data_IF_568488271199
#
_entry.id   IF_568488271199
#
_cell.length_a   1.000
_cell.length_b   1.000
_cell.length_c   1.000
_cell.angle_alpha   90.00
_cell.angle_beta   90.00
_cell.angle_gamma   90.00
#
_symmetry.space_group_name_H-M   'P 1'
#
loop_
_entity.id
_entity.type
_entity.pdbx_description
1 polymer ?
#
# COMPACT_ATOMS: atom_id res chain seq x y z
N UNK A 1 5.19 -2.38 -22.34
CA UNK A 1 4.16 -2.26 -23.55
C UNK A 1 5.04 -0.38 -23.74
N UNK A 2 5.21 0.05 -25.39
CA UNK A 2 5.77 1.36 -25.63
C UNK A 2 4.31 1.58 -26.35
N UNK A 3 3.49 2.53 -26.78
CA UNK A 3 2.75 3.10 -27.83
C UNK A 3 2.64 4.83 -28.07
N UNK A 4 2.65 5.01 -29.16
CA UNK A 4 2.22 6.19 -29.51
C UNK A 4 0.87 6.89 -29.70
N UNK A 5 0.82 8.26 -28.78
CA UNK A 5 -0.77 8.49 -28.81
C UNK A 5 -0.96 9.56 -29.91
N UNK A 6 -2.06 9.34 -30.78
CA UNK A 6 -2.20 10.12 -32.18
C UNK A 6 -3.18 11.10 -31.56
N UNK A 7 -3.37 12.27 -31.44
CA UNK A 7 -4.58 13.68 -31.50
C UNK A 7 -5.14 13.27 -32.85
N UNK A 8 -6.62 13.05 -32.26
CA UNK A 8 -7.60 13.25 -33.74
C UNK A 8 -8.03 14.63 -33.62
N UNK A 9 -8.86 15.43 -34.65
CA UNK A 9 -10.05 16.72 -34.31
C UNK A 9 -10.98 16.08 -33.24
N UNK A 10 -11.33 17.41 -32.98
CA UNK A 10 -12.40 17.12 -31.71
C UNK A 10 -13.59 16.97 -32.33
N UNK A 11 -13.96 17.37 -33.61
CA UNK A 11 -14.76 17.43 -34.61
C UNK A 11 -15.04 16.11 -35.31
N UNK A 12 -16.20 15.24 -35.20
CA UNK A 12 -15.93 14.01 -35.56
C UNK A 12 -16.07 13.85 -37.15
N UNK A 13 -16.50 14.81 -38.13
CA UNK A 13 -16.37 15.07 -39.56
C UNK A 13 -15.21 15.13 -40.01
N UNK A 14 -13.80 15.96 -38.98
CA UNK A 14 -12.93 15.96 -39.59
C UNK A 14 -11.52 14.60 -39.50
N UNK A 15 -12.27 13.78 -38.76
CA UNK A 15 -11.14 13.04 -38.11
C UNK A 15 -11.42 11.76 -39.61
N UNK A 16 -10.71 11.95 -40.71
CA UNK A 16 -10.95 11.95 -41.77
C UNK A 16 -9.96 9.87 -41.91
N UNK A 17 -9.03 10.05 -40.91
CA UNK A 17 -7.88 8.92 -40.98
C UNK A 17 -8.93 8.02 -40.05
N UNK A 18 -9.21 8.25 -38.42
CA UNK A 18 -10.27 7.40 -38.01
C UNK A 18 -11.45 6.32 -38.68
N UNK A 19 -11.92 7.44 -40.10
CA UNK A 19 -12.89 6.88 -40.48
C UNK A 19 -12.22 5.88 -41.64
N UNK A 20 -11.35 6.31 -42.35
CA UNK A 20 -10.38 5.47 -43.20
C UNK A 20 -10.04 3.93 -42.72
N UNK A 21 -9.74 3.91 -41.29
CA UNK A 21 -9.16 2.63 -40.99
C UNK A 21 -10.77 1.92 -39.86
N UNK A 22 -11.73 2.37 -39.49
CA UNK A 22 -12.96 2.30 -38.72
C UNK A 22 -14.01 1.90 -39.29
N UNK A 23 -14.40 2.82 -41.01
CA UNK A 23 -15.76 3.01 -41.26
C UNK A 23 -16.35 4.01 -40.57
N UNK A 24 -15.58 4.73 -39.57
CA UNK A 24 -16.53 5.49 -38.80
C UNK A 24 -16.14 6.54 -37.92
N UNK A 25 -16.27 7.93 -37.21
CA UNK A 25 -15.12 8.62 -36.95
C UNK A 25 -15.08 8.53 -35.39
N UNK A 26 -15.49 7.82 -34.68
CA UNK A 26 -15.63 6.86 -33.65
C UNK A 26 -14.09 6.81 -32.35
N UNK A 27 -14.09 7.16 -31.49
CA UNK A 27 -12.49 7.28 -30.92
C UNK A 27 -13.00 6.60 -29.17
N UNK A 28 -11.85 6.39 -28.61
CA UNK A 28 -10.47 5.68 -29.11
C UNK A 28 -10.38 4.41 -30.34
N UNK A 29 -9.38 4.66 -30.80
CA UNK A 29 -9.37 3.23 -31.69
C UNK A 29 -7.79 3.52 -31.75
N UNK A 30 -7.67 1.95 -31.27
CA UNK A 30 -6.04 1.20 -31.03
C UNK A 30 -5.63 0.52 -32.75
N UNK A 31 -4.47 0.83 -32.93
CA UNK A 31 -4.18 0.10 -34.19
C UNK A 31 -2.67 -0.51 -33.99
N UNK A 32 -2.83 -2.00 -34.03
CA UNK A 32 -1.45 -3.15 -33.65
C UNK A 32 -1.28 -3.83 -35.03
N UNK A 33 -0.06 -3.19 -35.77
CA UNK A 33 -0.10 -3.83 -36.46
C UNK A 33 -0.89 -3.85 -38.22
N UNK A 34 -1.70 -5.15 -38.04
CA UNK A 34 -2.93 -4.81 -39.29
C UNK A 34 -3.91 -5.22 -38.66
N UNK A 35 -4.16 -4.94 -37.00
CA UNK A 35 -4.95 -5.35 -36.46
C UNK A 35 -5.65 -3.44 -35.70
N UNK A 36 -7.36 -3.21 -36.41
CA UNK A 36 -7.85 -1.86 -35.82
C UNK A 36 -9.00 -2.15 -35.13
N UNK A 37 -9.16 -1.83 -33.93
CA UNK A 37 -10.04 -2.24 -32.94
C UNK A 37 -10.59 -0.88 -32.30
N UNK A 38 -11.59 -0.93 -32.84
CA UNK A 38 -12.91 0.11 -31.77
C UNK A 38 -13.58 -0.01 -31.17
N UNK A 39 -14.24 0.74 -29.96
CA UNK A 39 -14.75 0.21 -28.82
C UNK A 39 -13.53 0.18 -27.54
N UNK A 40 -13.66 1.32 -26.73
CA UNK A 40 -12.87 1.03 -25.24
C UNK A 40 -13.07 -0.62 -24.75
N UNK A 41 -13.98 -1.37 -24.74
CA UNK A 41 -14.21 -2.41 -24.18
C UNK A 41 -13.53 -3.01 -25.01
N UNK A 42 -13.51 -3.17 -26.01
CA UNK A 42 -12.84 -4.00 -26.89
C UNK A 42 -11.04 -4.31 -27.10
N UNK A 43 -10.79 -2.61 -26.89
CA UNK A 43 -9.40 -2.67 -26.36
C UNK A 43 -8.99 -2.84 -25.42
N UNK A 44 -9.61 -2.82 -24.63
CA UNK A 44 -8.98 -2.94 -23.07
C UNK A 44 -9.25 -4.73 -23.33
N UNK A 45 -10.22 -5.33 -23.58
CA UNK A 45 -10.32 -6.86 -23.72
C UNK A 45 -8.65 -7.43 -24.90
N UNK A 46 -8.55 -6.75 -25.56
CA UNK A 46 -7.28 -6.97 -26.75
C UNK A 46 -6.30 -6.61 -25.88
N UNK A 47 -5.81 -5.67 -25.08
CA UNK A 47 -4.96 -5.23 -24.68
C UNK A 47 -4.53 -6.14 -23.18
N UNK A 48 -5.48 -6.69 -22.72
CA UNK A 48 -5.14 -7.63 -21.28
C UNK A 48 -4.93 -9.23 -22.14
N UNK A 49 -5.49 -9.56 -23.18
CA UNK A 49 -4.81 -10.75 -23.68
C UNK A 49 -3.85 -10.70 -24.37
N UNK A 50 -3.72 -10.10 -24.50
CA UNK A 50 -2.02 -9.66 -26.24
C UNK A 50 -1.61 -8.99 -25.01
N UNK A 51 -1.05 -7.92 -24.20
CA UNK A 51 -0.27 -7.20 -23.89
C UNK A 51 -0.05 -7.44 -22.11
N UNK A 52 -1.39 -7.80 -21.32
CA UNK A 52 -1.39 -8.09 -20.26
C UNK A 52 0.67 -9.18 -20.45
N UNK A 53 1.22 -8.52 -19.82
CA UNK A 53 2.62 -9.27 -19.10
C UNK A 53 1.82 -10.21 -18.30
N UNK A 54 2.25 -11.12 -18.37
CA UNK A 54 2.41 -12.25 -17.14
C UNK A 54 3.59 -11.53 -16.41
N UNK A 55 1.83 -11.44 -15.42
CA UNK A 55 2.80 -10.47 -14.16
C UNK A 55 3.54 -11.73 -13.59
N UNK A 56 4.76 -11.81 -13.38
CA UNK A 56 5.50 -12.59 -12.37
C UNK A 56 5.08 -12.80 -11.05
N UNK A 57 5.34 -14.29 -10.37
CA UNK A 57 4.88 -14.28 -9.13
C UNK A 57 5.07 -12.59 -8.28
N UNK A 58 6.67 -12.25 -8.72
CA UNK A 58 7.03 -11.30 -7.97
C UNK A 58 6.60 -9.50 -8.12
N UNK A 59 6.06 -9.51 -9.84
CA UNK A 59 5.04 -8.25 -9.95
C UNK A 59 4.30 -8.25 -9.12
N UNK A 60 3.32 -9.48 -9.04
CA UNK A 60 1.94 -9.62 -8.29
C UNK A 60 1.88 -9.66 -6.92
N UNK A 61 2.89 -9.95 -6.47
CA UNK A 61 3.46 -9.91 -4.98
C UNK A 61 3.82 -8.40 -4.73
N UNK A 62 4.68 -7.63 -5.19
CA UNK A 62 4.65 -6.19 -5.28
C UNK A 62 3.53 -5.12 -5.47
N UNK A 63 2.45 -5.78 -6.19
CA UNK A 63 1.45 -4.81 -6.56
C UNK A 63 0.44 -5.44 -4.90
N UNK A 64 0.99 -6.37 -4.60
CA UNK A 64 0.06 -6.85 -3.14
C UNK A 64 0.83 -5.82 -2.26
N UNK A 65 1.41 -6.39 -1.97
CA UNK A 65 2.51 -5.26 -0.96
C UNK A 65 2.34 -3.89 -1.10
N UNK A 66 2.30 -2.89 -2.39
CA UNK A 66 1.99 -1.54 -2.50
C UNK A 66 0.49 -1.49 -2.15
N UNK A 67 -0.28 -2.29 -2.35
CA UNK A 67 -2.01 -2.09 -2.31
C UNK A 67 -2.32 -1.99 -0.85
N UNK A 68 -1.29 -3.09 0.03
CA UNK A 68 -1.61 -3.53 1.22
C UNK A 68 -1.40 -2.61 2.19
N UNK A 69 -3.10 -2.30 2.98
CA UNK A 69 -3.17 -1.33 4.34
C UNK A 69 -1.93 -1.22 5.46
N UNK A 70 -1.16 -2.18 5.11
CA UNK A 70 -0.03 -2.71 6.14
C UNK A 70 1.36 -2.95 5.81
N UNK A 71 2.12 -2.55 6.44
CA UNK A 71 3.38 -3.31 6.56
C UNK A 71 3.78 -4.41 7.05
N UNK A 72 4.20 -5.82 6.64
CA UNK A 72 3.93 -7.02 7.15
C UNK A 72 5.68 -7.77 6.62
N UNK A 73 5.96 -8.10 8.12
CA UNK A 73 7.17 -9.44 8.37
C UNK A 73 7.07 -10.30 8.94
N UNK A 74 7.49 -11.85 8.50
CA UNK A 74 7.73 -12.67 9.53
C UNK A 74 8.89 -12.53 10.34
N UNK A 75 9.25 -12.73 11.69
CA UNK A 75 10.55 -13.08 12.57
C UNK A 75 10.73 -14.39 13.08
N UNK A 76 11.98 -14.48 12.49
CA UNK A 76 12.22 -15.86 12.74
C UNK A 76 12.36 -16.16 14.44
N UNK A 77 11.83 -16.45 15.46
CA UNK A 77 11.93 -15.66 16.80
C UNK A 77 10.91 -16.37 16.85
N UNK A 78 11.32 -16.78 18.49
CA UNK A 78 9.46 -17.49 19.10
C UNK A 78 8.73 -16.20 19.79
N UNK A 79 7.43 -16.00 19.83
CA UNK A 79 6.69 -14.65 19.55
C UNK A 79 6.88 -14.22 21.19
N UNK A 80 7.16 -14.68 22.18
CA UNK A 80 7.61 -14.06 23.26
C UNK A 80 9.65 -13.03 22.84
N UNK A 81 10.29 -13.58 22.84
CA UNK A 81 11.42 -12.77 22.27
C UNK A 81 11.33 -11.44 20.93
N UNK A 82 10.20 -12.54 19.69
CA UNK A 82 9.75 -11.34 19.12
C UNK A 82 9.19 -9.91 19.35
N UNK A 83 8.35 -10.13 21.09
CA UNK A 83 7.99 -8.96 21.33
C UNK A 83 8.85 -7.91 22.07
N UNK A 84 9.41 -8.97 22.90
CA UNK A 84 10.88 -7.66 23.69
C UNK A 84 11.82 -7.28 22.35
N UNK A 85 11.82 -7.88 21.38
CA UNK A 85 12.61 -7.45 20.32
C UNK A 85 12.10 -5.78 19.16
N UNK A 86 11.11 -6.55 19.29
CA UNK A 86 10.03 -5.28 18.82
C UNK A 86 9.71 -4.07 19.35
N UNK A 87 9.53 -3.85 20.86
CA UNK A 87 9.20 -3.08 21.84
C UNK A 87 10.69 -2.07 22.10
N UNK A 88 11.74 -2.96 22.05
CA UNK A 88 12.95 -2.70 22.20
C UNK A 88 13.93 -1.69 21.15
N UNK A 89 12.93 -2.45 19.71
CA UNK A 89 13.35 -1.61 18.33
C UNK A 89 12.67 -0.22 18.45
N UNK A 90 10.73 -0.12 18.68
CA UNK A 90 10.53 1.03 18.67
C UNK A 90 10.93 2.14 19.71
N UNK A 91 11.61 1.73 20.56
CA UNK A 91 12.02 2.43 21.73
C UNK A 91 13.20 3.05 21.42
N UNK A 92 14.22 2.32 20.22
CA UNK A 92 15.41 2.80 19.96
C UNK A 92 15.27 3.95 18.90
N UNK A 93 14.03 3.42 17.47
CA UNK A 93 13.93 3.96 16.36
C UNK A 93 12.98 5.58 17.42
N UNK A 94 12.90 5.81 18.71
CA UNK A 94 12.34 7.01 18.87
C UNK A 94 11.18 7.18 19.30
N UNK A 95 10.23 5.87 19.00
CA UNK A 95 8.80 5.73 19.09
C UNK A 95 8.42 5.37 20.61
N UNK A 96 7.54 5.76 21.43
CA UNK A 96 6.82 6.07 22.55
C UNK A 96 5.66 4.89 22.61
N UNK A 97 6.13 3.84 23.78
CA UNK A 97 5.04 2.61 23.65
C UNK A 97 4.46 3.36 24.73
N UNK A 98 3.11 3.13 24.46
CA UNK A 98 1.96 3.77 24.94
C UNK A 98 0.82 2.69 25.82
N UNK A 99 0.89 1.46 25.15
CA UNK A 99 -0.19 0.14 25.45
C UNK A 99 0.30 -1.12 24.59
N UNK A 100 0.07 -2.21 25.34
CA UNK A 100 0.22 -3.39 24.99
C UNK A 100 -1.25 -4.34 25.48
N UNK A 101 -1.85 -4.72 24.38
CA UNK A 101 -3.31 -5.71 24.32
C UNK A 101 -3.17 -6.42 23.92
N UNK A 102 -3.09 -7.81 24.69
CA UNK A 102 -3.38 -9.25 24.63
C UNK A 102 -4.50 -9.26 24.26
N UNK A 103 -5.21 -9.57 22.60
CA UNK A 103 -6.00 -9.80 22.20
C UNK A 103 -6.34 -11.43 21.78
N UNK A 104 -5.38 -12.02 21.96
CA UNK A 104 -5.75 -13.56 21.79
C UNK A 104 -7.20 -13.88 22.57
N UNK A 105 -7.06 -14.06 24.07
CA UNK A 105 -8.22 -14.24 25.01
C UNK A 105 -9.41 -13.42 24.32
N UNK A 106 -9.53 -12.22 23.89
CA UNK A 106 -11.09 -11.56 23.60
C UNK A 106 -11.44 -12.19 22.35
N UNK A 107 -10.69 -12.59 21.50
CA UNK A 107 -11.13 -13.28 20.27
C UNK A 107 -11.43 -14.85 19.57
N UNK A 108 -11.12 -15.54 21.39
CA UNK A 108 -10.86 -16.74 21.35
C UNK A 108 -9.65 -17.62 20.38
N UNK A 109 -8.80 -17.06 20.24
CA UNK A 109 -7.43 -17.75 20.14
C UNK A 109 -6.74 -18.65 20.44
N UNK A 110 -6.14 -19.19 20.21
CA UNK A 110 -5.20 -19.92 20.84
C UNK A 110 -3.19 -19.90 20.71
N UNK A 111 -3.10 -19.35 19.64
CA UNK A 111 -1.96 -18.80 19.47
C UNK A 111 -2.53 -17.00 19.89
N UNK A 112 -0.90 -16.47 20.31
CA UNK A 112 -0.51 -15.24 20.66
C UNK A 112 -0.96 -14.48 20.05
N UNK A 113 -1.63 -13.46 19.80
CA UNK A 113 -1.73 -12.16 19.22
C UNK A 113 -1.84 -10.95 20.36
N UNK A 114 -0.78 -9.98 20.13
CA UNK A 114 -0.70 -8.85 20.80
C UNK A 114 -0.67 -7.64 19.75
N UNK A 115 -1.13 -6.49 20.47
CA UNK A 115 -1.28 -5.19 19.55
C UNK A 115 -0.83 -4.02 20.72
N UNK A 116 0.74 -3.94 20.25
CA UNK A 116 1.22 -2.49 20.59
C UNK A 116 1.25 -1.41 20.05
N UNK A 117 0.74 -0.21 20.79
CA UNK A 117 0.11 1.20 20.39
C UNK A 117 1.35 1.72 20.99
N UNK A 118 2.02 2.59 20.28
CA UNK A 118 2.72 3.28 19.89
C UNK A 118 2.88 4.69 19.28
N UNK A 119 3.53 6.06 19.36
CA UNK A 119 3.31 7.30 19.30
C UNK A 119 4.47 7.88 18.82
N UNK A 120 5.14 8.59 17.77
CA UNK A 120 6.05 9.86 17.54
C UNK A 120 5.53 10.77 17.72
N UNK A 121 6.25 11.52 18.90
CA UNK A 121 5.70 12.40 19.58
C UNK A 121 5.94 13.75 18.47
N UNK A 122 6.46 14.13 17.86
CA UNK A 122 5.76 15.26 17.03
C UNK A 122 5.08 15.32 15.76
N UNK A 123 5.26 13.53 15.13
CA UNK A 123 3.74 13.58 14.35
C UNK A 123 2.29 13.72 14.88
N UNK A 124 2.24 12.92 15.93
CA UNK A 124 0.99 12.96 17.13
C UNK A 124 0.59 14.40 17.60
N UNK A 125 1.68 15.26 18.05
CA UNK A 125 1.66 16.50 18.30
C UNK A 125 0.87 17.48 16.96
N UNK A 126 1.49 17.27 15.82
CA UNK A 126 1.28 17.66 14.61
C UNK A 126 -0.24 17.86 14.18
N UNK A 127 -0.32 16.08 14.46
CA UNK A 127 -2.00 15.71 14.02
C UNK A 127 -2.55 16.66 14.74
N UNK A 128 -2.84 16.59 16.40
CA UNK A 128 -3.65 17.28 17.47
C UNK A 128 -3.59 18.65 17.20
N UNK A 129 -2.42 19.27 16.59
CA UNK A 129 -2.54 20.72 16.56
C UNK A 129 -3.31 20.82 15.28
N UNK A 130 -3.39 20.60 14.14
CA UNK A 130 -4.17 20.70 13.27
C UNK A 130 -5.66 20.46 13.00
N UNK A 131 -6.03 18.84 13.33
CA UNK A 131 -6.98 18.82 14.02
C UNK A 131 -7.21 17.80 14.70
N UNK A 132 -7.56 18.44 16.13
CA UNK A 132 -8.10 17.95 17.47
C UNK A 132 -8.91 16.51 17.42
N UNK A 133 -9.96 16.13 16.56
CA UNK A 133 -10.44 15.39 16.43
C UNK A 133 -10.16 14.11 15.60
N UNK A 134 -8.80 14.04 14.56
CA UNK A 134 -8.08 13.34 14.29
C UNK A 134 -6.77 13.00 14.82
N UNK A 135 -6.62 13.05 16.37
CA UNK A 135 -5.38 12.73 17.00
C UNK A 135 -5.32 11.34 17.00
N UNK A 136 -6.30 10.33 17.19
CA UNK A 136 -6.27 8.84 17.00
C UNK A 136 -5.41 8.53 15.77
N UNK A 137 -5.72 9.09 14.78
CA UNK A 137 -4.83 9.11 13.57
C UNK A 137 -3.16 9.32 13.56
N UNK A 138 -2.74 9.84 15.13
CA UNK A 138 -1.52 9.58 14.99
C UNK A 138 -0.62 8.95 16.15
N UNK A 139 -1.80 7.77 16.29
CA UNK A 139 -0.82 6.29 16.89
C UNK A 139 -0.50 5.38 15.86
N UNK A 140 0.37 4.71 16.11
CA UNK A 140 0.43 3.75 15.44
C UNK A 140 0.09 2.47 16.12
N UNK A 141 -0.22 1.15 15.37
CA UNK A 141 -0.93 0.36 15.90
C UNK A 141 0.33 -0.74 14.79
N UNK A 142 0.68 -1.70 15.78
CA UNK A 142 1.65 -2.73 15.27
C UNK A 142 1.22 -4.15 15.87
N UNK A 143 0.48 -4.97 15.43
CA UNK A 143 0.18 -6.13 15.54
C UNK A 143 1.27 -7.20 15.67
N UNK A 144 1.40 -8.04 16.63
CA UNK A 144 2.40 -9.40 16.47
C UNK A 144 1.42 -10.32 16.72
N UNK A 145 1.73 -11.79 15.87
CA UNK A 145 0.99 -12.64 16.24
C UNK A 145 1.74 -13.95 15.40
N UNK A 146 1.14 -14.72 16.00
CA UNK A 146 1.98 -16.21 15.24
C UNK A 146 0.71 -17.34 14.88
N UNK A 147 1.06 -17.63 13.57
CA UNK A 147 0.51 -17.99 12.54
C UNK A 147 1.24 -19.35 11.68
N UNK A 148 0.93 -20.20 11.79
CA UNK A 148 1.41 -21.63 11.26
C UNK A 148 3.38 -22.19 11.58
N UNK A 149 2.96 -21.41 12.71
CA UNK A 149 4.53 -21.67 13.47
C UNK A 149 4.99 -21.01 13.50
N UNK A 150 4.87 -19.49 12.97
CA UNK A 150 5.78 -19.01 12.81
C UNK A 150 5.00 -17.15 13.23
N UNK A 151 6.15 -16.05 13.70
CA UNK A 151 6.16 -14.70 14.39
C UNK A 151 6.01 -14.27 13.52
N UNK A 152 4.42 -13.58 13.32
CA UNK A 152 4.35 -12.31 12.23
C UNK A 152 4.07 -10.88 12.74
N UNK A 153 4.56 -9.70 12.05
CA UNK A 153 4.50 -8.38 12.77
C UNK A 153 4.12 -7.89 11.33
N UNK A 154 2.93 -6.99 11.89
CA UNK A 154 1.62 -6.04 10.62
C UNK A 154 1.82 -4.48 11.22
N UNK A 155 2.12 -3.65 10.81
CA UNK A 155 1.79 -2.59 11.36
C UNK A 155 1.32 -1.78 9.97
N UNK A 156 -0.34 -0.70 10.64
CA UNK A 156 -0.46 0.01 9.75
C UNK A 156 0.13 1.04 9.17
N UNK A 157 0.08 1.26 7.62
CA UNK A 157 0.59 2.51 7.10
C UNK A 157 0.24 3.59 7.43
N UNK A 158 1.11 4.67 7.99
CA UNK A 158 0.52 5.99 8.51
C UNK A 158 0.12 6.82 7.14
N UNK A 159 0.29 6.79 6.62
CA UNK A 159 0.49 7.58 5.27
C UNK A 159 -1.51 7.11 5.00
N UNK A 160 -1.72 5.92 5.11
CA UNK A 160 -2.95 5.51 4.46
C UNK A 160 -4.18 5.97 5.97
N UNK A 161 -3.53 6.06 6.92
CA UNK A 161 -4.36 6.38 8.47
C UNK A 161 -4.36 8.51 8.05
N UNK A 162 -3.61 9.19 7.26
CA UNK A 162 -3.75 10.74 7.67
C UNK A 162 -4.41 10.99 6.12
N UNK A 163 -4.28 10.52 5.23
CA UNK A 163 -4.40 10.33 3.95
C UNK A 163 -6.24 11.13 3.79
N UNK A 164 -6.95 11.03 4.71
CA UNK A 164 -8.46 11.18 5.06
C UNK A 164 -8.48 12.48 5.94
N UNK A 165 -7.23 13.28 6.31
CA UNK A 165 -7.03 14.74 6.70
C UNK A 165 -7.03 16.01 6.23
N UNK A 166 -6.53 15.24 4.61
CA UNK A 166 -6.53 16.17 3.20
C UNK A 166 -5.81 17.56 3.39
N UNK A 167 -4.38 17.68 4.36
CA UNK A 167 -3.05 18.30 4.76
C UNK A 167 -1.96 18.10 4.32
N UNK A 168 -1.11 18.50 3.78
CA UNK A 168 -0.23 18.14 2.89
C UNK A 168 0.81 17.82 4.00
N UNK A 169 1.44 18.75 5.34
CA UNK A 169 2.19 18.40 5.90
C UNK A 169 2.00 17.41 6.59
N UNK A 170 0.76 17.03 7.05
CA UNK A 170 0.38 16.13 7.78
C UNK A 170 0.79 14.94 6.66
N UNK A 171 0.25 14.47 5.43
CA UNK A 171 0.97 13.39 4.68
C UNK A 171 2.19 13.23 4.65
N UNK A 172 3.20 14.51 4.28
CA UNK A 172 4.42 14.63 4.41
C UNK A 172 4.69 14.16 5.49
N UNK A 173 4.67 14.34 6.47
CA UNK A 173 4.65 13.71 7.89
C UNK A 173 5.00 11.74 7.80
N UNK A 174 3.42 12.21 7.86
CA UNK A 174 2.82 10.57 7.78
C UNK A 174 3.42 9.48 7.14
N UNK A 175 3.83 9.74 5.57
CA UNK A 175 4.91 9.29 4.50
C UNK A 175 6.22 9.07 5.67
N UNK A 176 7.19 10.26 6.16
CA UNK A 176 8.04 10.06 6.29
C UNK A 176 8.39 9.11 7.59
N UNK A 177 7.62 8.63 8.34
CA UNK A 177 7.32 8.03 9.73
C UNK A 177 7.08 6.44 9.14
N UNK A 178 6.10 6.27 7.71
CA UNK A 178 6.13 5.25 7.06
C UNK A 178 7.06 4.34 6.45
N UNK A 179 7.83 5.31 6.11
CA UNK A 179 9.64 5.09 5.39
C UNK A 179 10.52 4.50 7.13
N UNK A 180 9.87 5.18 8.04
CA UNK A 180 11.13 4.41 9.14
C UNK A 180 10.61 3.30 9.75
N UNK A 181 9.32 3.63 9.59
CA UNK A 181 8.43 1.88 10.25
C UNK A 181 8.55 0.64 9.29
N UNK A 182 8.76 1.04 7.72
CA UNK A 182 9.29 0.29 7.07
C UNK A 182 10.45 -0.20 7.50
N UNK A 183 11.84 0.13 6.96
CA UNK A 183 12.89 0.22 7.52
C UNK A 183 13.01 -0.91 9.23
N UNK A 184 12.12 -0.31 10.19
CA UNK A 184 12.48 -0.88 11.24
C UNK A 184 11.72 -2.57 11.08
N UNK A 185 10.55 -2.71 10.49
CA UNK A 185 9.99 -3.96 10.48
C UNK A 185 10.82 -4.86 9.37
N UNK A 186 11.63 -4.06 8.59
CA UNK A 186 12.39 -5.10 7.61
C UNK A 186 13.85 -5.46 8.14
N UNK A 187 13.96 -4.55 9.35
CA UNK A 187 15.54 -5.35 10.11
C UNK A 187 15.37 -6.49 10.69
N UNK A 188 14.30 -6.65 11.31
CA UNK A 188 14.00 -8.42 11.89
C UNK A 188 14.33 -9.54 11.31
N UNK A 189 14.80 -9.23 9.65
CA UNK A 189 15.04 -10.11 9.02
C UNK A 189 16.29 -10.55 8.59
N UNK A 190 16.52 -9.52 8.99
CA UNK A 190 18.50 -9.17 8.66
C UNK A 190 19.42 -9.90 10.01
N UNK A 191 19.14 -10.52 11.00
CA UNK A 191 20.43 -10.52 12.18
C UNK A 191 19.26 -12.48 12.50
N UNK A 192 20.12 -13.25 11.61
CA UNK A 192 20.51 -14.46 11.97
C UNK A 192 21.53 -15.02 12.01
#
# INVERSE_FOLDING_TARGET
MSYEAISVPAEGEERTEVKELTGNTAIPVLVDGEEVISDSADIISYLEENYAAVKSEEDARLQREELSPTISNTIPLPFSEALERIQKALQGAGLKLLGELDLAPELNRDAPLTVLVAMEQEFAERVAEINPSATSLGLLQIALYEQDGQTHVSAIKPENTVASVRNSEINSSGHKLQVRLMKLVESFNRES
#
